data_IF_283152295072
#
_entry.id   IF_283152295072
#
_cell.length_a   1.000
_cell.length_b   1.000
_cell.length_c   1.000
_cell.angle_alpha   90.00
_cell.angle_beta   90.00
_cell.angle_gamma   90.00
#
_symmetry.space_group_name_H-M   'P 1'
#
loop_
_entity.id
_entity.type
_entity.pdbx_description
1 polymer ?
#
# COMPACT_ATOMS: atom_id res chain seq x y z
N UNK A 1 -21.20 15.92 -12.81
CA UNK A 1 -19.52 16.18 -12.64
C UNK A 1 -19.42 15.08 -11.69
N UNK A 2 -19.05 14.37 -11.44
CA UNK A 2 -18.09 13.25 -10.36
C UNK A 2 -17.19 13.53 -10.72
N UNK A 3 -16.69 14.50 -9.35
CA UNK A 3 -14.79 14.61 -9.12
C UNK A 3 -13.93 13.22 -8.96
N UNK A 4 -13.59 12.84 -9.96
CA UNK A 4 -12.63 11.71 -9.26
C UNK A 4 -11.37 11.81 -8.21
N UNK A 5 -11.70 10.80 -7.29
CA UNK A 5 -10.74 10.82 -5.76
C UNK A 5 -9.89 11.03 -6.10
N UNK A 6 -9.00 10.63 -7.38
CA UNK A 6 -7.73 10.60 -7.52
C UNK A 6 -7.35 11.90 -7.96
N UNK A 7 -8.13 13.08 -8.41
CA UNK A 7 -8.07 14.23 -8.62
C UNK A 7 -7.49 14.99 -7.99
N UNK A 8 -7.65 14.70 -6.07
CA UNK A 8 -7.19 15.19 -4.63
C UNK A 8 -6.42 14.54 -4.89
N UNK A 9 -5.85 13.45 -5.01
CA UNK A 9 -4.85 13.08 -4.02
C UNK A 9 -3.21 13.71 -4.35
N UNK A 10 -2.31 13.65 -3.81
CA UNK A 10 -0.94 13.77 -4.01
C UNK A 10 -0.64 12.31 -4.98
N UNK A 11 0.26 13.08 -5.85
CA UNK A 11 0.36 11.81 -7.15
C UNK A 11 1.80 12.00 -7.36
N UNK A 12 2.75 10.74 -6.64
CA UNK A 12 4.51 10.94 -7.08
C UNK A 12 4.56 9.88 -7.82
N UNK A 13 5.20 9.91 -8.83
CA UNK A 13 5.76 9.16 -10.01
C UNK A 13 7.28 9.21 -10.23
N UNK A 14 8.02 8.14 -9.54
CA UNK A 14 9.54 7.92 -10.09
C UNK A 14 9.66 6.61 -11.50
N UNK A 15 10.19 6.67 -12.62
CA UNK A 15 10.12 5.57 -13.38
C UNK A 15 8.84 4.76 -13.74
N UNK A 16 8.59 3.16 -12.85
CA UNK A 16 7.18 2.95 -12.98
C UNK A 16 6.99 2.92 -11.37
N UNK A 17 7.23 3.45 -10.47
CA UNK A 17 7.14 3.27 -9.04
C UNK A 17 6.16 4.69 -8.60
N UNK A 18 4.66 4.28 -8.73
CA UNK A 18 3.83 5.27 -8.19
C UNK A 18 3.64 5.39 -7.22
N UNK A 19 3.41 6.42 -6.25
CA UNK A 19 2.74 6.74 -4.80
C UNK A 19 1.78 7.67 -4.55
N UNK A 20 0.61 6.75 -3.84
CA UNK A 20 -0.76 7.97 -4.12
C UNK A 20 -0.90 7.87 -2.74
N UNK A 21 -1.18 9.15 -1.90
CA UNK A 21 -1.59 9.74 -0.59
C UNK A 21 -2.48 10.49 -1.31
N UNK A 22 -3.68 9.79 -0.34
CA UNK A 22 -4.63 10.55 -0.18
C UNK A 22 -5.36 10.62 1.85
N UNK A 23 -5.35 11.96 1.98
CA UNK A 23 -6.09 12.26 3.49
C UNK A 23 -7.69 13.29 3.08
N UNK A 24 -8.36 12.58 4.13
CA UNK A 24 -9.33 13.29 4.15
C UNK A 24 -10.11 12.20 5.05
N UNK A 25 -11.50 12.06 5.50
CA UNK A 25 -12.77 11.26 6.36
C UNK A 25 -13.18 10.24 5.84
N UNK A 26 -13.98 9.53 7.09
CA UNK A 26 -14.89 8.88 6.40
C UNK A 26 -15.12 8.38 8.47
N UNK A 27 -16.53 7.48 8.11
CA UNK A 27 -16.79 7.37 9.19
C UNK A 27 -16.89 6.03 9.52
N UNK A 28 -16.33 5.01 8.39
CA UNK A 28 -16.45 3.92 8.52
C UNK A 28 -15.31 3.11 9.18
N UNK A 29 -15.40 2.38 10.13
CA UNK A 29 -13.95 1.74 10.90
C UNK A 29 -13.08 0.87 10.15
N UNK A 30 -11.92 0.82 10.88
CA UNK A 30 -11.36 0.10 9.85
C UNK A 30 -11.39 -1.28 9.68
N UNK A 31 -12.09 -1.80 10.59
CA UNK A 31 -12.93 -3.23 11.08
C UNK A 31 -13.66 -3.40 9.53
N UNK A 32 -14.41 -2.74 9.32
CA UNK A 32 -15.25 -2.57 8.76
C UNK A 32 -14.58 -2.18 7.06
N UNK A 33 -13.65 -1.52 7.03
CA UNK A 33 -12.88 -1.68 5.71
C UNK A 33 -12.16 -2.84 5.23
N UNK A 34 -11.84 -3.49 6.34
CA UNK A 34 -10.83 -4.56 6.43
C UNK A 34 -12.27 -5.96 5.66
N UNK A 35 -13.33 -5.97 6.23
CA UNK A 35 -14.56 -6.91 5.95
C UNK A 35 -14.60 -6.61 4.63
N UNK A 36 -14.79 -5.51 3.96
CA UNK A 36 -14.73 -5.03 2.46
C UNK A 36 -13.94 -5.17 1.22
N UNK A 37 -12.60 -5.10 1.95
CA UNK A 37 -11.40 -5.28 1.20
C UNK A 37 -11.73 -7.18 1.00
N UNK A 38 -11.76 -7.79 1.70
CA UNK A 38 -11.60 -9.49 2.20
C UNK A 38 -12.82 -9.86 1.37
N UNK A 39 -13.88 -9.20 0.89
CA UNK A 39 -15.44 -9.60 0.31
C UNK A 39 -15.18 -9.09 -1.18
N UNK A 40 -14.22 -8.04 -1.45
CA UNK A 40 -14.24 -7.90 -2.40
C UNK A 40 -12.73 -8.49 -3.31
N UNK A 41 -11.81 -8.61 -2.80
CA UNK A 41 -10.39 -8.94 -3.48
C UNK A 41 -9.79 -10.06 -2.77
N UNK A 42 -10.00 -11.18 -3.19
CA UNK A 42 -9.82 -12.47 -2.80
C UNK A 42 -8.72 -12.57 -2.55
N UNK A 43 -7.36 -12.11 -3.55
CA UNK A 43 -5.97 -11.53 -3.42
C UNK A 43 -5.25 -10.81 -2.69
N UNK A 44 -6.28 -10.25 -1.88
CA UNK A 44 -5.52 -9.11 -0.63
C UNK A 44 -5.38 -9.65 0.65
N UNK A 45 -3.97 -9.66 0.96
CA UNK A 45 -3.18 -10.06 2.16
C UNK A 45 -3.92 -8.97 3.06
N UNK A 46 -4.35 -8.77 4.70
CA UNK A 46 -4.54 -7.73 5.26
C UNK A 46 -3.72 -8.13 5.96
N UNK A 47 -3.57 -7.29 7.11
CA UNK A 47 -3.10 -7.61 8.54
C UNK A 47 -3.68 -6.95 9.54
N UNK A 48 -3.80 -7.34 10.69
CA UNK A 48 -4.82 -7.18 11.79
C UNK A 48 -4.62 -5.59 11.95
N UNK A 49 -5.63 -4.94 12.41
CA UNK A 49 -5.82 -3.29 12.88
C UNK A 49 -5.02 -3.65 13.82
N UNK A 50 -3.98 -2.65 13.57
CA UNK A 50 -2.87 -1.98 14.88
C UNK A 50 -3.35 -0.58 15.55
N UNK A 51 -3.64 -0.59 17.38
CA UNK A 51 -3.89 0.66 17.45
C UNK A 51 -2.54 1.08 18.39
N UNK A 52 -2.21 1.94 17.73
CA UNK A 52 -1.48 3.09 18.20
C UNK A 52 -1.16 4.30 18.37
N UNK A 53 -1.42 4.65 19.80
CA UNK A 53 -0.84 6.27 20.40
C UNK A 53 -2.25 7.17 19.77
N UNK A 54 -3.45 6.45 19.75
CA UNK A 54 -4.75 7.24 18.95
C UNK A 54 -4.91 7.02 17.82
N UNK A 55 -4.03 6.33 16.75
CA UNK A 55 -4.03 5.74 15.63
C UNK A 55 -4.52 4.29 15.36
N UNK A 56 -5.25 4.04 14.41
CA UNK A 56 -5.68 3.05 14.05
C UNK A 56 -5.07 2.85 12.66
N UNK A 57 -4.46 1.68 12.24
CA UNK A 57 -3.74 1.31 10.69
C UNK A 57 -4.68 0.33 10.35
N UNK A 58 -4.96 -0.08 8.91
CA UNK A 58 -4.81 -1.57 8.44
C UNK A 58 -4.05 -1.16 7.31
N UNK A 59 -3.10 -2.12 7.19
CA UNK A 59 -2.38 -2.57 6.11
C UNK A 59 -3.00 -3.56 5.30
N UNK A 60 -2.69 -3.51 3.44
CA UNK A 60 -3.46 -4.24 2.58
C UNK A 60 -2.43 -4.90 1.89
N UNK A 61 -2.23 -5.69 1.44
CA UNK A 61 -1.00 -6.00 0.45
C UNK A 61 -1.77 -7.03 -0.36
N UNK A 62 -1.54 -6.66 -1.51
CA UNK A 62 -1.72 -7.14 -3.21
C UNK A 62 -1.08 -8.14 -4.23
N UNK A 63 -0.79 -9.07 -4.31
CA UNK A 63 0.60 -10.20 -4.97
C UNK A 63 0.28 -9.75 -6.65
N UNK A 64 -0.97 -9.75 -7.20
CA UNK A 64 -0.66 -9.29 -8.42
C UNK A 64 -2.07 -8.33 -8.83
N UNK A 65 -1.97 -7.26 -9.32
CA UNK A 65 -0.63 -6.42 -9.36
C UNK A 65 0.15 -6.12 -7.81
N UNK A 66 1.10 -6.36 -8.00
CA UNK A 66 1.59 -5.69 -5.86
C UNK A 66 1.47 -4.01 -5.92
N UNK A 67 0.50 -4.30 -5.26
CA UNK A 67 -0.13 -3.00 -4.43
C UNK A 67 0.17 -3.06 -2.65
N UNK A 68 1.18 -2.28 -1.94
CA UNK A 68 1.17 -1.87 -0.75
C UNK A 68 0.13 -0.88 -0.41
N UNK A 69 -1.45 -1.18 -0.13
CA UNK A 69 -1.86 -0.21 0.71
C UNK A 69 -1.81 -0.09 2.49
N UNK A 70 -1.75 1.17 2.69
CA UNK A 70 -2.27 1.47 3.92
C UNK A 70 -3.45 2.54 4.59
N UNK A 71 -4.57 2.39 5.27
CA UNK A 71 -4.94 3.11 5.52
C UNK A 71 -4.31 3.73 7.11
N UNK A 72 -4.49 4.86 7.28
CA UNK A 72 -4.27 5.35 8.88
C UNK A 72 -5.40 6.52 9.23
N UNK A 73 -6.40 5.76 10.57
CA UNK A 73 -7.43 6.38 10.78
C UNK A 73 -7.17 7.17 12.25
N UNK A 74 -6.62 8.19 12.26
CA UNK A 74 -6.58 9.10 13.50
C UNK A 74 -7.99 9.88 14.02
N UNK A 75 -8.60 9.87 15.48
CA UNK A 75 -9.67 9.90 15.92
C UNK A 75 -11.14 9.58 15.63
N UNK A 76 -10.88 8.50 15.01
CA UNK A 76 -11.95 7.82 14.14
C UNK A 76 -12.51 8.32 12.80
N UNK A 77 -11.97 9.17 12.10
CA UNK A 77 -12.80 9.91 11.25
C UNK A 77 -11.67 10.51 10.03
N UNK A 78 -10.64 11.16 11.08
CA UNK A 78 -9.81 11.74 9.87
C UNK A 78 -9.02 10.29 9.54
N UNK A 79 -8.81 10.04 8.12
CA UNK A 79 -8.30 9.03 7.60
C UNK A 79 -7.31 9.39 6.45
N UNK A 80 -6.04 8.55 6.39
CA UNK A 80 -5.21 9.02 5.20
C UNK A 80 -4.94 7.54 4.97
N UNK A 81 -5.24 7.77 3.50
CA UNK A 81 -4.99 6.45 2.34
C UNK A 81 -3.42 6.70 1.81
N UNK A 82 -2.40 5.45 1.81
CA UNK A 82 -1.27 5.96 1.66
C UNK A 82 -0.87 4.22 0.84
N UNK A 83 -0.85 4.46 -0.78
CA UNK A 83 -0.38 3.39 -1.39
C UNK A 83 0.94 3.35 -2.35
N UNK A 84 1.04 1.90 -2.67
CA UNK A 84 2.78 1.63 -3.65
C UNK A 84 2.32 0.62 -4.69
N UNK A 85 2.29 1.02 -6.18
CA UNK A 85 2.63 0.16 -6.84
C UNK A 85 3.57 0.13 -8.45
N UNK A 86 3.96 -0.77 -9.05
CA UNK A 86 4.21 -0.82 -10.15
C UNK A 86 3.28 -0.44 -11.00
N UNK A 87 2.09 -0.75 -11.26
CA UNK A 87 1.04 -0.53 -11.77
C UNK A 87 -0.34 0.86 -11.17
N UNK A 88 0.44 2.23 -11.97
CA UNK A 88 -0.34 3.21 -11.94
C UNK A 88 -2.18 3.13 -12.03
N UNK A 89 -2.29 2.57 -12.98
CA UNK A 89 -3.69 2.32 -13.47
C UNK A 89 -4.37 1.56 -12.87
N UNK A 90 -4.02 0.38 -12.08
CA UNK A 90 -4.65 -0.51 -10.99
C UNK A 90 -5.01 -0.06 -9.87
N UNK A 91 -3.63 0.36 -9.39
CA UNK A 91 -3.58 1.52 -8.01
C UNK A 91 -4.59 2.29 -7.57
N UNK A 92 -4.79 3.14 -9.18
CA UNK A 92 -5.67 3.87 -8.58
C UNK A 92 -6.91 3.65 -8.87
N UNK A 93 -7.20 2.21 -9.46
CA UNK A 93 -8.55 2.03 -10.20
C UNK A 93 -9.20 1.33 -8.06
N UNK A 94 -7.94 0.89 -7.60
CA UNK A 94 -8.13 -0.34 -6.11
C UNK A 94 -8.47 1.20 -5.27
N UNK A 95 -7.54 2.16 -5.23
CA UNK A 95 -7.93 2.88 -4.48
C UNK A 95 -9.23 4.03 -4.77
N UNK A 96 -9.33 4.15 -5.76
CA UNK A 96 -11.06 4.62 -5.72
C UNK A 96 -12.27 4.11 -5.33
N UNK A 97 -12.09 2.60 -5.92
CA UNK A 97 -13.32 1.69 -5.68
C UNK A 97 -13.65 1.67 -4.10
N UNK A 98 -12.58 1.50 -3.33
CA UNK A 98 -12.31 1.15 -1.86
C UNK A 98 -12.86 2.71 -1.20
N UNK A 99 -12.31 3.57 -1.93
CA UNK A 99 -12.66 4.73 -1.17
C UNK A 99 -14.14 5.49 -1.17
N UNK A 100 -14.39 4.98 -2.74
CA UNK A 100 -16.04 5.42 -2.71
C UNK A 100 -16.84 4.46 -2.00
N UNK A 101 -16.36 3.12 -1.78
CA UNK A 101 -17.38 2.44 -1.29
C UNK A 101 -17.89 2.48 0.45
N UNK A 102 -16.37 3.05 1.13
CA UNK A 102 -16.21 3.98 2.29
C UNK A 102 -16.95 5.21 2.61
N UNK A 103 -17.40 5.86 1.58
CA UNK A 103 -18.31 7.55 1.16
C UNK A 103 -16.63 8.12 2.18
N UNK A 104 -15.42 7.82 1.69
CA UNK A 104 -13.94 8.73 1.82
C UNK A 104 -14.71 9.97 1.21
N UNK A 105 -14.73 11.18 2.00
CA UNK A 105 -14.22 12.23 1.30
C UNK A 105 -12.71 13.32 1.53
N UNK A 106 -12.16 13.32 0.58
CA UNK A 106 -10.61 14.00 0.43
C UNK A 106 -11.14 15.22 0.54
N UNK A 107 -10.19 15.90 1.85
CA UNK A 107 -9.81 17.10 2.03
C UNK A 107 -9.32 18.07 0.40
N UNK A 108 -10.41 19.15 0.71
CA UNK A 108 -9.80 19.96 -0.37
C UNK A 108 -8.14 20.70 -0.74
N UNK A 109 -7.54 20.88 0.22
CA UNK A 109 -6.16 20.99 0.47
C UNK A 109 -5.36 20.37 1.21
N UNK A 110 -4.83 19.06 0.57
CA UNK A 110 -3.84 17.95 0.97
C UNK A 110 -2.69 18.62 1.85
N UNK A 111 -1.94 18.21 3.22
CA UNK A 111 -1.05 18.82 3.68
C UNK A 111 -0.28 17.91 2.86
N UNK A 112 1.28 18.58 2.74
CA UNK A 112 2.28 17.91 2.61
C UNK A 112 3.27 16.87 2.85
N UNK A 113 2.12 15.78 4.09
CA UNK A 113 3.07 14.91 4.20
C UNK A 113 4.46 13.71 4.19
N UNK A 114 3.91 13.52 2.42
CA UNK A 114 4.54 12.21 2.05
C UNK A 114 5.18 12.30 1.17
N UNK A 115 5.70 13.51 0.72
CA UNK A 115 7.05 13.70 0.04
C UNK A 115 8.61 13.41 0.42
N UNK A 116 8.52 13.56 1.65
CA UNK A 116 9.76 12.82 2.27
C UNK A 116 9.56 11.02 2.47
N UNK A 117 8.38 10.41 2.50
CA UNK A 117 8.43 9.17 2.38
C UNK A 117 8.64 8.85 0.90
N UNK A 118 8.20 9.59 -0.11
CA UNK A 118 8.48 9.42 -1.53
C UNK A 118 9.70 9.17 -1.93
N UNK A 119 10.91 10.04 -1.36
CA UNK A 119 12.57 10.08 -1.21
C UNK A 119 13.03 8.76 -1.27
N UNK A 120 12.30 8.30 -0.10
CA UNK A 120 12.63 6.32 0.77
C UNK A 120 12.59 5.76 -0.38
N UNK A 121 11.18 6.28 -1.02
CA UNK A 121 10.72 4.58 -1.67
C UNK A 121 11.59 4.66 -2.90
N UNK A 122 11.91 5.85 -3.67
CA UNK A 122 13.19 5.42 -4.79
C UNK A 122 13.99 5.07 -4.51
N UNK A 123 14.81 5.18 -3.58
CA UNK A 123 15.59 4.26 -3.10
C UNK A 123 15.49 2.80 -2.91
N UNK A 124 14.15 2.65 -2.51
CA UNK A 124 13.63 0.78 -2.83
C UNK A 124 13.58 0.68 -3.92
N UNK A 125 12.55 1.34 -5.00
CA UNK A 125 13.04 1.14 -6.03
C UNK A 125 14.31 0.81 -6.88
N UNK A 126 15.27 1.85 -6.63
CA UNK A 126 16.48 1.52 -8.03
C UNK A 126 17.00 -0.08 -6.82
N UNK A 127 16.89 0.09 -5.64
CA UNK A 127 17.35 -1.13 -5.41
C UNK A 127 16.78 -2.76 -5.39
N UNK A 128 15.36 -2.35 -5.84
CA UNK A 128 14.92 -3.63 -6.63
C UNK A 128 15.20 -3.86 -8.34
N UNK A 129 15.53 -2.48 -8.87
CA UNK A 129 15.42 -2.92 -10.21
C UNK A 129 17.33 -3.19 -10.47
N UNK A 130 18.33 -3.08 -9.50
CA UNK A 130 20.05 -3.86 -9.30
C UNK A 130 19.85 -5.04 -9.14
N UNK A 131 18.80 -5.33 -8.25
CA UNK A 131 18.65 -7.05 -7.81
C UNK A 131 17.76 -7.64 -8.55
N UNK A 132 17.01 -7.44 -9.51
CA UNK A 132 16.18 -7.67 -10.32
C UNK A 132 17.05 -7.89 -11.63
N UNK A 133 18.13 -7.10 -12.16
CA UNK A 133 19.32 -6.88 -13.00
C UNK A 133 19.92 -8.21 -12.32
N UNK A 134 20.33 -8.11 -11.68
CA UNK A 134 21.81 -9.42 -11.02
C UNK A 134 21.15 -10.84 -10.66
N UNK A 135 19.80 -10.88 -10.50
CA UNK A 135 19.33 -12.31 -10.33
C UNK A 135 18.50 -12.63 -11.70
N UNK A 136 18.01 -11.30 -12.55
CA UNK A 136 17.53 -11.78 -14.01
C UNK A 136 16.14 -12.15 -13.59
N UNK A 137 15.99 -12.06 -13.07
CA UNK A 137 14.10 -11.79 -12.42
C UNK A 137 13.42 -10.30 -12.75
N UNK A 138 11.77 -10.54 -13.04
CA UNK A 138 11.28 -9.60 -13.03
C UNK A 138 11.39 -8.51 -11.85
N UNK A 139 11.00 -7.17 -11.99
CA UNK A 139 11.27 -6.11 -11.57
C UNK A 139 10.15 -6.14 -10.27
N UNK A 140 8.82 -6.78 -10.59
CA UNK A 140 7.78 -6.97 -10.21
C UNK A 140 7.52 -7.68 -9.31
N UNK A 141 8.10 -8.90 -9.11
CA UNK A 141 8.66 -10.07 -7.76
C UNK A 141 9.63 -9.77 -7.02
N UNK A 142 10.73 -8.88 -7.50
CA UNK A 142 11.90 -7.82 -6.73
C UNK A 142 11.16 -7.21 -6.03
N UNK A 143 10.59 -6.15 -6.25
CA UNK A 143 9.59 -5.44 -5.72
C UNK A 143 8.77 -5.98 -4.85
N UNK A 144 7.78 -7.05 -4.93
CA UNK A 144 7.01 -7.57 -4.30
C UNK A 144 7.37 -8.51 -3.48
N UNK A 145 8.46 -9.04 -3.24
CA UNK A 145 9.47 -9.59 -1.94
C UNK A 145 9.75 -8.52 -0.92
N UNK A 146 10.45 -7.62 -1.46
CA UNK A 146 10.79 -6.47 -0.59
C UNK A 146 9.44 -5.63 -0.32
N UNK A 147 8.36 -5.49 -0.42
CA UNK A 147 6.55 -5.25 -0.04
C UNK A 147 6.44 -5.75 1.10
N UNK A 148 6.49 -7.29 0.32
CA UNK A 148 5.51 -8.35 0.88
C UNK A 148 6.15 -8.57 2.37
N UNK A 149 7.84 -8.26 2.58
CA UNK A 149 8.66 -8.65 3.27
C UNK A 149 8.32 -7.61 4.28
N UNK A 150 8.27 -6.57 4.03
CA UNK A 150 7.90 -5.21 4.92
C UNK A 150 6.31 -5.29 5.36
N UNK A 151 5.68 -5.79 4.73
CA UNK A 151 4.23 -6.14 5.35
C UNK A 151 3.98 -6.99 6.68
N UNK A 152 4.62 -8.16 6.31
CA UNK A 152 5.09 -9.29 6.87
C UNK A 152 5.79 -8.92 8.61
N UNK A 153 6.98 -8.17 8.10
CA UNK A 153 7.58 -8.15 9.44
C UNK A 153 6.92 -6.78 10.65
N UNK A 154 6.49 -5.28 9.58
CA UNK A 154 6.37 -4.16 10.54
C UNK A 154 4.30 -4.64 10.89
N UNK A 155 3.38 -4.92 9.90
CA UNK A 155 2.34 -5.43 10.39
C UNK A 155 1.76 -6.67 10.84
N UNK A 156 2.23 -7.78 10.59
CA UNK A 156 2.01 -9.13 10.86
C UNK A 156 2.77 -9.22 11.95
N UNK A 157 3.80 -8.58 12.70
CA UNK A 157 4.86 -9.23 14.09
C UNK A 157 5.58 -10.15 13.22
N UNK A 158 5.89 -10.54 12.05
CA UNK A 158 6.93 -11.90 11.77
C UNK A 158 8.44 -11.24 12.24
N UNK A 159 9.42 -12.27 12.70
CA UNK A 159 10.99 -12.11 12.46
C UNK A 159 11.32 -11.46 11.48
N UNK A 160 12.27 -10.10 10.83
CA UNK A 160 12.30 -10.09 9.62
C UNK A 160 12.87 -10.96 8.95
N UNK A 161 13.92 -12.21 9.67
CA UNK A 161 14.58 -13.35 8.45
C UNK A 161 13.48 -14.22 8.50
N UNK A 162 11.83 -14.76 8.87
CA UNK A 162 10.48 -15.51 8.52
C UNK A 162 10.28 -14.70 7.95
N UNK A 163 9.88 -13.32 7.66
CA UNK A 163 9.50 -12.36 6.87
C UNK A 163 9.93 -12.60 4.84
N UNK A 164 10.88 -12.38 5.45
CA UNK A 164 11.98 -12.64 3.83
C UNK A 164 11.82 -14.13 3.33
N UNK A 165 11.86 -15.37 4.35
CA UNK A 165 11.58 -16.30 3.64
C UNK A 165 10.52 -16.61 3.17
N UNK A 166 9.08 -16.11 4.02
CA UNK A 166 8.00 -16.28 3.27
C UNK A 166 7.65 -15.65 2.11
N UNK A 167 7.93 -14.49 1.65
CA UNK A 167 8.15 -13.34 1.17
C UNK A 167 8.87 -13.72 -0.37
N UNK A 168 10.26 -14.50 -0.01
CA UNK A 168 10.75 -15.12 -1.26
C UNK A 168 10.19 -16.50 -1.94
N UNK A 169 9.03 -17.41 -1.05
CA UNK A 169 8.48 -18.39 -1.68
C UNK A 169 7.08 -17.82 -1.83
N UNK A 170 6.41 -16.90 -1.21
CA UNK A 170 5.62 -16.45 -1.72
C UNK A 170 5.15 -15.89 -3.85
N UNK A 171 6.89 -15.03 -3.71
CA UNK A 171 7.11 -14.77 -5.28
C UNK A 171 7.58 -15.53 -5.93
N UNK A 172 8.19 -16.97 -5.70
CA UNK A 172 8.70 -18.03 -6.42
C UNK A 172 9.96 -17.59 -7.38
N UNK A 173 10.71 -16.92 -5.88
CA UNK A 173 12.13 -16.63 -6.40
C UNK A 173 12.97 -17.53 -5.13
N UNK A 174 13.68 -18.87 -6.17
CA UNK A 174 14.59 -19.60 -5.13
C UNK A 174 15.89 -18.71 -4.49
N UNK A 175 16.13 -18.96 -3.21
CA UNK A 175 16.67 -18.65 -2.59
C UNK A 175 18.22 -19.30 -3.64
N UNK A 176 19.36 -19.06 -3.89
CA UNK A 176 20.07 -19.35 -4.24
C UNK A 176 21.36 -19.53 -3.49
#
# INVERSE_FOLDING_TARGET
MTCKLIDKAQIFEHERLTMIGIAGTTSTPLNDIEELIRKRYDSAEIAEVQNHEKRDFLATFFTDPVIDLTFDQSNKTDTGIIAYSLNKQTLSKIIDDIASSISFVPYENQPPYWESGFEIEKLTYGKSELISQVLHQPLEKIFGIIRYANFLSMYNGFPRERAQTLAFKKFDVGLI
#
